data_IF_677337675127
#
_entry.id   IF_677337675127
#
_cell.length_a   1.000
_cell.length_b   1.000
_cell.length_c   1.000
_cell.angle_alpha   90.00
_cell.angle_beta   90.00
_cell.angle_gamma   90.00
#
_symmetry.space_group_name_H-M   'P 1'
#
loop_
_entity.id
_entity.type
_entity.pdbx_description
1 polymer ?
#
# COMPACT_ATOMS: atom_id res chain seq x y z
N UNK A 1 19.93 -39.67 -29.90
CA UNK A 1 18.58 -38.48 -30.00
C UNK A 1 18.12 -37.52 -28.30
N UNK A 2 18.86 -38.12 -27.47
CA UNK A 2 18.13 -37.44 -26.15
C UNK A 2 18.95 -36.73 -25.27
N UNK A 3 20.15 -36.89 -25.72
CA UNK A 3 21.13 -35.55 -25.01
C UNK A 3 20.80 -34.05 -25.42
N UNK A 4 20.26 -33.70 -26.52
CA UNK A 4 19.72 -32.30 -27.21
C UNK A 4 18.36 -31.99 -26.31
N UNK A 5 17.63 -32.33 -26.07
CA UNK A 5 16.20 -31.84 -25.69
C UNK A 5 16.91 -31.87 -23.86
N UNK A 6 17.55 -32.43 -23.39
CA UNK A 6 18.02 -31.94 -21.57
C UNK A 6 19.04 -30.18 -21.45
N UNK A 7 19.81 -30.35 -22.74
CA UNK A 7 20.86 -29.10 -22.79
C UNK A 7 19.31 -27.73 -22.85
N UNK A 8 18.76 -27.89 -24.04
CA UNK A 8 17.94 -26.77 -24.24
C UNK A 8 17.00 -26.26 -23.07
N UNK A 9 15.95 -27.37 -22.47
CA UNK A 9 15.64 -27.37 -21.13
C UNK A 9 15.94 -26.39 -19.48
N UNK A 10 17.76 -27.27 -19.54
CA UNK A 10 18.44 -26.45 -18.45
C UNK A 10 19.03 -25.22 -19.21
N UNK A 11 19.12 -24.63 -20.27
CA UNK A 11 19.27 -23.30 -20.79
C UNK A 11 18.19 -22.65 -20.75
N UNK A 12 17.21 -22.81 -20.95
CA UNK A 12 15.54 -22.37 -20.96
C UNK A 12 15.53 -22.07 -19.34
N UNK A 13 15.50 -22.84 -18.45
CA UNK A 13 15.69 -22.25 -17.13
C UNK A 13 16.63 -21.41 -16.38
N UNK A 14 17.90 -21.44 -17.06
CA UNK A 14 18.97 -20.44 -16.43
C UNK A 14 18.55 -18.99 -17.12
N UNK A 15 17.89 -19.45 -18.22
CA UNK A 15 17.85 -18.08 -19.16
C UNK A 15 16.29 -17.21 -18.52
N UNK A 16 15.35 -18.16 -17.90
CA UNK A 16 13.97 -17.69 -17.03
C UNK A 16 14.45 -17.13 -16.09
N UNK A 17 15.14 -18.09 -14.60
CA UNK A 17 15.95 -17.42 -13.47
C UNK A 17 16.18 -16.09 -14.08
N UNK A 18 17.83 -15.78 -14.90
CA UNK A 18 18.19 -14.22 -14.98
C UNK A 18 17.61 -13.99 -15.52
N UNK A 19 16.61 -13.59 -16.58
CA UNK A 19 15.43 -13.36 -16.48
C UNK A 19 14.81 -12.47 -15.87
N UNK A 20 14.36 -13.44 -14.29
CA UNK A 20 13.62 -12.54 -13.60
C UNK A 20 13.91 -12.03 -12.23
N UNK A 21 15.63 -12.53 -12.41
CA UNK A 21 16.19 -11.79 -11.16
C UNK A 21 16.28 -10.34 -12.17
N UNK A 22 17.02 -9.93 -13.48
CA UNK A 22 17.05 -8.76 -14.11
C UNK A 22 15.59 -7.88 -14.19
N UNK A 23 14.50 -8.53 -14.62
CA UNK A 23 13.11 -7.81 -13.92
C UNK A 23 13.32 -7.35 -12.70
N UNK A 24 13.37 -7.70 -11.31
CA UNK A 24 13.40 -7.38 -10.34
C UNK A 24 14.59 -6.14 -10.10
N UNK A 25 15.73 -6.48 -10.84
CA UNK A 25 16.63 -5.38 -10.62
C UNK A 25 16.09 -3.75 -11.71
N UNK A 26 15.23 -4.17 -13.08
CA UNK A 26 15.35 -2.65 -13.27
C UNK A 26 14.31 -2.51 -13.44
N UNK A 27 13.00 -2.81 -12.25
CA UNK A 27 12.13 -2.27 -11.62
C UNK A 27 12.73 -1.39 -10.58
N UNK A 28 13.44 -0.40 -10.59
CA UNK A 28 14.34 0.21 -9.61
C UNK A 28 13.39 0.21 -7.85
N UNK A 29 14.22 -0.46 -7.69
CA UNK A 29 13.84 -0.98 -6.29
C UNK A 29 12.72 -0.21 -5.32
N UNK A 30 11.34 -0.85 -6.09
CA UNK A 30 10.43 -0.35 -4.92
C UNK A 30 10.38 -0.84 -3.70
N UNK A 31 11.01 0.07 -2.89
CA UNK A 31 10.24 -0.75 -1.50
C UNK A 31 9.83 0.77 -0.51
N UNK A 32 9.52 0.85 -1.08
CA UNK A 32 8.86 2.22 -0.11
C UNK A 32 7.03 1.90 -0.33
N UNK A 33 6.22 2.23 0.90
CA UNK A 33 5.16 2.18 1.31
C UNK A 33 5.01 3.84 1.43
N UNK A 34 3.71 4.03 0.35
CA UNK A 34 3.07 5.00 0.38
C UNK A 34 1.67 5.35 1.22
N UNK A 35 1.53 6.62 1.73
CA UNK A 35 0.49 6.86 3.02
C UNK A 35 -1.17 7.78 2.38
N UNK A 36 -1.72 7.00 2.41
CA UNK A 36 -2.93 8.08 1.58
C UNK A 36 -3.75 8.26 2.88
N UNK A 37 -4.03 9.97 3.39
CA UNK A 37 -5.14 10.27 4.44
C UNK A 37 -5.46 11.56 4.11
N UNK A 38 -6.49 11.77 4.80
CA UNK A 38 -7.22 13.47 4.95
C UNK A 38 -6.01 14.22 5.37
N UNK A 39 -5.40 14.96 4.81
CA UNK A 39 -4.24 15.94 4.94
C UNK A 39 -5.37 16.66 6.63
N UNK A 40 -6.42 17.33 6.31
CA UNK A 40 -6.82 18.79 6.80
C UNK A 40 -7.50 17.93 8.37
N UNK A 41 -8.13 16.84 7.68
CA UNK A 41 -8.48 16.37 9.28
C UNK A 41 -7.94 15.21 10.33
N UNK A 42 -7.18 14.16 9.49
CA UNK A 42 -6.04 13.22 9.38
C UNK A 42 -4.64 12.91 10.17
N UNK A 43 -4.22 14.53 9.78
CA UNK A 43 -2.51 14.47 9.73
C UNK A 43 -2.07 14.42 11.00
N UNK A 44 -2.89 14.07 12.12
CA UNK A 44 -2.12 13.93 13.35
C UNK A 44 -1.94 12.31 13.21
N UNK A 45 -3.04 11.56 12.56
CA UNK A 45 -2.69 9.59 12.75
C UNK A 45 -1.06 9.46 11.83
N UNK A 46 -0.95 10.09 10.88
CA UNK A 46 0.45 10.14 10.00
C UNK A 46 1.32 10.84 11.01
N UNK A 47 1.32 11.32 11.41
CA UNK A 47 2.51 12.09 12.80
C UNK A 47 2.92 11.22 13.63
N UNK A 48 1.78 10.29 14.16
CA UNK A 48 1.74 9.49 15.12
C UNK A 48 2.25 8.17 14.64
N UNK A 49 2.25 7.85 13.50
CA UNK A 49 3.27 6.43 12.48
C UNK A 49 4.62 7.28 11.85
N UNK A 50 4.95 8.20 11.68
CA UNK A 50 6.06 8.72 12.18
C UNK A 50 6.90 8.41 13.22
N UNK A 51 6.42 8.69 14.46
CA UNK A 51 6.77 8.42 15.97
C UNK A 51 6.80 6.89 15.99
N UNK A 52 6.38 6.16 15.30
CA UNK A 52 6.15 4.75 15.37
C UNK A 52 7.86 4.20 14.86
N UNK A 53 8.24 4.51 14.15
CA UNK A 53 9.28 4.67 12.97
C UNK A 53 10.58 4.50 14.12
N UNK A 54 10.21 5.67 14.91
CA UNK A 54 11.78 6.19 15.38
C UNK A 54 12.18 5.34 16.76
N UNK A 55 10.83 3.88 16.81
CA UNK A 55 10.84 3.38 17.96
C UNK A 55 10.97 1.61 17.68
N UNK A 56 11.09 1.45 16.38
CA UNK A 56 10.53 -0.02 15.96
C UNK A 56 10.56 -0.79 14.98
N UNK A 57 11.82 -0.61 13.98
CA UNK A 57 12.34 -1.02 12.73
C UNK A 57 11.23 -0.94 11.47
N UNK A 58 10.11 -0.23 11.61
CA UNK A 58 9.20 -0.13 10.57
C UNK A 58 9.66 0.90 9.63
N UNK A 59 10.33 0.38 8.40
CA UNK A 59 10.71 1.36 7.48
C UNK A 59 9.32 2.15 6.58
N UNK A 60 8.64 2.76 7.12
CA UNK A 60 7.45 3.43 6.68
C UNK A 60 8.84 4.60 5.65
N UNK A 61 7.97 4.75 4.77
CA UNK A 61 8.86 6.08 3.42
C UNK A 61 7.49 6.92 3.26
N UNK A 62 7.28 7.52 4.60
CA UNK A 62 6.24 8.46 4.91
C UNK A 62 6.96 9.54 3.62
N UNK A 63 6.33 10.03 2.35
CA UNK A 63 6.34 10.83 1.63
C UNK A 63 5.19 11.75 1.37
N UNK A 64 5.46 13.23 2.34
CA UNK A 64 4.37 14.19 2.67
C UNK A 64 3.78 14.60 1.34
N UNK A 65 2.78 13.62 1.09
CA UNK A 65 1.69 14.64 -0.43
C UNK A 65 1.57 15.77 0.28
N UNK A 66 1.23 16.23 1.80
CA UNK A 66 0.64 17.15 2.52
C UNK A 66 1.52 18.32 2.28
N UNK A 67 2.90 18.10 2.67
CA UNK A 67 3.75 19.58 2.60
C UNK A 67 3.58 19.63 1.29
N UNK A 68 3.09 19.22 0.10
CA UNK A 68 2.61 20.18 -0.91
C UNK A 68 1.28 21.14 -0.43
N UNK A 69 0.99 20.91 0.27
CA UNK A 69 -0.29 22.10 1.28
C UNK A 69 0.89 23.50 1.07
N UNK A 70 2.10 23.25 1.44
CA UNK A 70 2.92 24.45 1.29
C UNK A 70 3.01 25.07 -0.17
N UNK A 71 3.04 23.88 -1.10
CA UNK A 71 2.65 24.67 -2.48
C UNK A 71 1.28 24.82 -2.66
N UNK A 72 1.47 26.47 -2.06
CA UNK A 72 0.69 27.05 -2.63
C UNK A 72 -0.70 27.30 -3.43
N UNK A 73 -1.29 27.92 -3.18
CA UNK A 73 -2.81 28.65 -3.93
C UNK A 73 -2.96 28.61 -5.08
N UNK A 74 -1.16 28.69 -5.97
CA UNK A 74 -1.16 28.96 -7.43
C UNK A 74 -0.51 27.72 -7.96
N UNK A 75 -0.22 26.35 -7.51
CA UNK A 75 -0.13 25.38 -8.32
C UNK A 75 -1.31 25.08 -9.12
N UNK A 76 -1.02 24.45 -10.68
CA UNK A 76 -2.80 23.59 -11.33
C UNK A 76 -2.26 22.01 -10.18
N UNK A 77 -3.96 21.53 -10.58
CA UNK A 77 -3.78 20.13 -9.87
C UNK A 77 -3.28 19.32 -10.58
N UNK A 78 -3.37 19.39 -11.73
CA UNK A 78 -2.10 18.10 -12.83
C UNK A 78 -0.88 18.47 -12.41
N UNK A 79 -0.26 19.93 -12.13
CA UNK A 79 1.02 19.84 -11.61
C UNK A 79 1.76 19.01 -10.59
N UNK A 80 0.33 19.12 -9.28
CA UNK A 80 0.39 18.39 -8.12
C UNK A 80 -0.05 16.98 -8.40
N UNK A 81 -0.69 16.10 -9.31
CA UNK A 81 -1.18 14.98 -9.88
C UNK A 81 0.32 14.26 -10.09
N UNK A 82 0.71 15.53 -11.36
CA UNK A 82 2.23 14.77 -11.80
C UNK A 82 3.41 14.86 -10.73
N UNK A 83 3.60 15.52 -9.81
CA UNK A 83 4.19 15.08 -8.79
C UNK A 83 4.53 13.97 -8.33
N UNK A 84 3.25 13.86 -7.25
CA UNK A 84 2.49 12.70 -6.70
C UNK A 84 2.66 11.23 -7.97
N UNK A 85 2.48 10.85 -9.05
CA UNK A 85 2.23 9.86 -9.77
C UNK A 85 4.52 9.41 -9.75
N UNK A 86 5.19 10.74 -10.04
CA UNK A 86 6.51 10.19 -9.56
C UNK A 86 7.04 9.54 -8.47
N UNK A 87 6.29 9.73 -7.49
CA UNK A 87 6.37 9.10 -5.78
C UNK A 87 6.07 7.55 -6.44
N UNK A 88 4.93 7.52 -6.57
CA UNK A 88 4.40 6.35 -6.80
C UNK A 88 5.20 5.05 -7.49
N UNK A 89 6.35 5.85 -8.88
CA UNK A 89 6.86 4.75 -8.87
C UNK A 89 7.88 4.18 -8.18
N UNK A 90 7.88 4.57 -6.90
CA UNK A 90 8.93 4.26 -6.65
C UNK A 90 8.20 3.16 -4.86
N UNK A 91 7.17 3.23 -4.83
CA UNK A 91 6.11 2.62 -3.89
C UNK A 91 5.65 0.90 -4.49
N UNK A 92 6.31 0.17 -3.25
CA UNK A 92 5.83 -0.97 -3.32
C UNK A 92 4.45 -1.27 -3.41
N UNK A 93 3.90 -0.52 -1.86
CA UNK A 93 3.14 -0.87 -1.31
C UNK A 93 2.08 0.59 -0.73
N UNK A 94 0.62 0.11 -0.33
CA UNK A 94 0.17 1.37 0.29
C UNK A 94 -0.70 1.19 1.19
N UNK A 95 -0.73 2.29 2.71
CA UNK A 95 -1.97 2.50 3.67
C UNK A 95 -2.87 3.34 3.29
N UNK A 96 -3.54 3.08 3.04
CA UNK A 96 -5.01 4.30 3.16
C UNK A 96 -5.49 4.14 5.11
N UNK A 97 -5.40 5.39 5.55
CA UNK A 97 -5.73 5.77 7.03
C UNK A 97 -7.09 6.95 6.32
N UNK A 98 -8.26 5.91 7.18
CA UNK A 98 -9.67 5.90 7.14
C UNK A 98 -9.88 6.39 8.49
N UNK A 99 -10.75 7.96 8.06
CA UNK A 99 -11.15 8.42 9.28
C UNK A 99 -12.48 9.15 8.95
N UNK A 100 -13.20 9.73 9.41
CA UNK A 100 -14.37 10.42 9.49
C UNK A 100 -15.07 10.79 8.30
N UNK A 101 -14.00 11.29 7.16
CA UNK A 101 -14.60 12.11 6.39
C UNK A 101 -14.00 11.39 4.99
N UNK A 102 -12.96 10.66 5.07
CA UNK A 102 -12.48 9.85 4.30
C UNK A 102 -12.97 8.75 3.00
N UNK A 103 -13.99 8.77 3.09
CA UNK A 103 -15.31 8.21 2.27
C UNK A 103 -15.90 9.70 1.30
N UNK A 104 -15.25 10.86 2.04
CA UNK A 104 -16.35 12.12 0.86
C UNK A 104 -14.92 12.49 0.34
N UNK A 105 -13.67 12.02 0.07
CA UNK A 105 -12.30 12.90 -0.17
C UNK A 105 -12.30 12.32 -2.20
N UNK A 106 -13.11 12.67 -2.76
CA UNK A 106 -12.88 12.26 -4.09
C UNK A 106 -11.60 13.01 -5.20
N UNK A 107 -11.34 14.48 -4.50
CA UNK A 107 -10.32 14.77 -5.21
C UNK A 107 -8.62 14.51 -5.57
N UNK A 108 -8.16 14.34 -3.95
CA UNK A 108 -6.68 14.02 -4.11
C UNK A 108 -7.08 11.81 -3.46
N UNK A 109 -7.66 11.80 -2.36
CA UNK A 109 -7.87 10.23 -1.63
C UNK A 109 -8.01 9.52 -2.53
N UNK A 110 -9.34 10.16 -3.34
CA UNK A 110 -9.73 8.89 -4.32
C UNK A 110 -8.89 8.22 -5.29
N UNK A 111 -8.42 9.79 -5.91
CA UNK A 111 -7.49 9.67 -7.14
C UNK A 111 -6.01 8.76 -6.75
N UNK A 112 -5.43 9.29 -5.73
CA UNK A 112 -4.31 8.05 -5.70
C UNK A 112 -4.95 6.46 -5.32
N UNK A 113 -6.01 6.50 -4.58
CA UNK A 113 -6.04 5.11 -4.48
C UNK A 113 -6.54 4.20 -5.60
N UNK A 114 -7.42 5.18 -6.93
CA UNK A 114 -7.25 4.96 -8.55
C UNK A 114 -6.07 4.18 -9.05
N UNK A 115 -4.81 5.42 -8.49
CA UNK A 115 -3.48 4.99 -8.55
C UNK A 115 -2.96 3.80 -8.61
N UNK A 116 -2.95 3.42 -7.03
CA UNK A 116 -2.25 2.30 -6.31
C UNK A 116 -2.93 1.02 -7.23
N UNK A 117 -4.75 1.03 -7.30
CA UNK A 117 -5.06 -0.28 -7.88
C UNK A 117 -4.91 -0.35 -9.54
N UNK A 118 -4.58 1.13 -10.39
CA UNK A 118 -3.85 0.74 -11.33
C UNK A 118 -2.45 0.23 -11.52
N UNK A 119 -1.83 0.65 -10.84
CA UNK A 119 -0.18 0.14 -10.78
C UNK A 119 -0.44 -1.33 -9.73
N UNK A 120 -1.60 -1.61 -9.04
CA UNK A 120 -1.56 -3.00 -8.82
C UNK A 120 -1.19 -3.17 -7.41
N UNK A 121 -0.56 -1.92 -6.49
CA UNK A 121 0.22 -2.23 -5.47
C UNK A 121 -0.68 -2.94 -4.15
N UNK A 122 -0.66 -3.67 -3.35
CA UNK A 122 -1.19 -3.95 -1.95
C UNK A 122 -1.38 -2.72 -1.61
N UNK A 123 -2.79 -2.70 -0.85
CA UNK A 123 -3.30 -1.77 -0.05
C UNK A 123 -3.74 -2.24 0.99
N UNK A 124 -3.03 -1.86 1.94
CA UNK A 124 -3.62 -2.17 3.92
C UNK A 124 -4.57 -0.66 4.32
N UNK A 125 -5.66 -0.95 4.32
CA UNK A 125 -6.94 -0.26 4.66
C UNK A 125 -7.03 -0.05 5.93
N UNK A 126 -6.49 1.22 6.96
CA UNK A 126 -6.47 0.78 8.35
C UNK A 126 -7.50 2.16 8.83
N UNK A 127 -8.37 1.52 9.52
CA UNK A 127 -9.04 2.43 10.51
C UNK A 127 -8.86 2.80 11.26
N UNK A 128 -9.12 4.52 11.80
CA UNK A 128 -8.49 5.45 12.49
C UNK A 128 -10.02 5.14 13.98
N UNK A 129 -10.94 4.86 13.42
CA UNK A 129 -11.91 4.87 14.87
C UNK A 129 -11.63 2.59 15.09
N UNK A 130 -10.66 2.29 14.84
CA UNK A 130 -10.14 0.91 15.36
C UNK A 130 -10.54 0.03 14.88
N UNK A 131 -11.39 -0.18 14.28
CA UNK A 131 -12.48 -1.87 13.55
C UNK A 131 -11.28 -2.26 12.79
N UNK A 132 -11.51 -3.13 13.49
CA UNK A 132 -10.66 -5.08 12.67
C UNK A 132 -11.16 -4.99 11.32
N UNK A 133 -11.86 -4.68 10.62
CA UNK A 133 -12.46 -5.47 9.30
C UNK A 133 -13.02 -3.92 8.49
N UNK A 134 -13.61 -4.33 7.42
CA UNK A 134 -14.49 -3.02 6.67
C UNK A 134 -15.16 -2.07 7.17
N UNK A 135 -15.23 -0.70 7.03
CA UNK A 135 -15.73 0.04 7.54
C UNK A 135 -16.68 0.47 6.72
N UNK A 136 -18.20 0.25 6.06
CA UNK A 136 -18.94 0.68 5.49
C UNK A 136 -19.34 1.94 4.97
N UNK A 137 -19.48 2.75 6.32
CA UNK A 137 -20.04 3.99 6.52
C UNK A 137 -18.53 4.75 6.43
N UNK A 138 -17.47 4.39 6.89
CA UNK A 138 -16.06 5.52 6.41
C UNK A 138 -15.34 5.28 5.42
N UNK A 139 -15.47 4.02 4.89
CA UNK A 139 -14.55 3.29 3.97
C UNK A 139 -15.04 3.76 2.28
N UNK A 140 -14.40 4.63 1.62
CA UNK A 140 -14.35 4.51 0.07
C UNK A 140 -14.97 4.30 -0.52
N UNK A 141 -15.64 4.03 -1.62
CA UNK A 141 -16.38 2.87 -2.16
C UNK A 141 -15.39 2.24 -2.84
N UNK A 142 -14.96 2.95 -3.63
CA UNK A 142 -13.72 2.29 -4.76
C UNK A 142 -12.57 1.08 -3.83
N UNK A 143 -12.64 1.00 -2.34
CA UNK A 143 -12.03 -0.03 -1.64
C UNK A 143 -12.62 -1.18 -1.09
N UNK A 144 -14.14 -0.80 -1.41
CA UNK A 144 -15.36 -1.95 -1.05
C UNK A 144 -14.76 -3.10 -2.38
N UNK A 145 -15.00 -4.53 -1.79
CA UNK A 145 -14.48 -5.42 -2.81
C UNK A 145 -13.35 -5.20 -3.69
N UNK A 146 -12.36 -4.68 -3.18
CA UNK A 146 -10.79 -4.34 -3.64
C UNK A 146 -9.90 -5.23 -2.67
N UNK A 147 -9.11 -5.62 -3.54
CA UNK A 147 -7.78 -6.49 -3.32
C UNK A 147 -6.81 -5.87 -1.79
N UNK A 148 -7.84 -5.41 -0.93
CA UNK A 148 -7.24 -4.43 0.47
C UNK A 148 -7.72 -5.79 1.38
N UNK A 149 -6.63 -5.48 2.55
CA UNK A 149 -6.70 -5.29 4.12
C UNK A 149 -6.87 -4.44 5.10
N UNK A 150 -8.30 -4.97 5.05
CA UNK A 150 -8.80 -3.51 6.78
C UNK A 150 -7.96 -4.33 7.81
N UNK A 151 -7.31 -3.22 8.74
CA UNK A 151 -7.15 -3.29 9.70
C UNK A 151 -7.41 -1.96 11.12
N UNK A 152 -7.25 -2.31 11.75
CA UNK A 152 -7.31 -1.28 12.76
C UNK A 152 -5.90 -0.84 12.93
N UNK A 153 -5.98 0.64 13.54
CA UNK A 153 -5.09 2.11 13.49
C UNK A 153 -4.20 1.10 14.90
N UNK A 154 -3.53 0.51 14.65
CA UNK A 154 -2.11 0.10 15.42
C UNK A 154 -0.88 -0.45 14.89
N UNK A 155 -0.14 0.44 15.59
CA UNK A 155 1.48 -0.34 14.91
C UNK A 155 1.53 -1.84 14.45
N UNK A 156 1.37 -2.60 15.80
CA UNK A 156 1.78 -4.11 15.22
C UNK A 156 0.99 -4.93 14.21
N UNK A 157 0.08 -4.42 13.91
CA UNK A 157 -1.14 -5.03 12.95
C UNK A 157 -0.94 -4.57 11.81
N UNK A 158 -0.86 -2.89 11.72
CA UNK A 158 -0.10 -3.07 10.16
C UNK A 158 1.16 -3.28 10.03
N UNK A 159 2.16 -3.49 10.72
CA UNK A 159 3.39 -3.99 10.51
C UNK A 159 2.85 -5.41 9.70
N UNK A 160 2.24 -6.14 10.53
CA UNK A 160 2.10 -7.88 10.21
C UNK A 160 1.23 -7.57 8.96
N UNK A 161 0.61 -7.02 8.58
CA UNK A 161 -0.34 -6.58 7.44
C UNK A 161 0.73 -5.98 5.87
N UNK A 162 1.74 -5.25 6.47
CA UNK A 162 2.90 -4.80 5.59
C UNK A 162 3.75 -6.34 5.45
N UNK A 163 3.98 -7.09 6.15
CA UNK A 163 4.69 -7.89 6.16
C UNK A 163 4.18 -9.29 5.28
N UNK A 164 2.89 -9.44 5.53
CA UNK A 164 2.30 -10.90 5.19
C UNK A 164 1.39 -10.59 3.83
N UNK A 165 0.33 -9.61 4.53
CA UNK A 165 -0.37 -9.52 3.08
C UNK A 165 0.15 -8.64 1.84
N UNK A 166 1.17 -7.70 2.00
CA UNK A 166 1.34 -6.98 1.35
C UNK A 166 2.85 -8.29 0.14
N UNK A 167 3.40 -8.61 0.86
CA UNK A 167 4.79 -9.94 0.21
C UNK A 167 3.47 -10.85 -0.53
N UNK A 168 3.02 -11.55 0.21
CA UNK A 168 1.72 -12.23 -0.58
C UNK A 168 0.45 -12.28 -1.35
N UNK A 169 0.78 -10.98 -1.51
CA UNK A 169 -0.71 -9.77 -2.54
C UNK A 169 -0.71 -10.64 -3.58
N UNK A 170 -0.03 -11.33 -4.27
CA UNK A 170 0.20 -12.00 -5.63
C UNK A 170 -1.39 -13.12 -5.55
N UNK A 171 -1.56 -13.94 -4.33
CA UNK A 171 -2.31 -14.96 -4.06
C UNK A 171 -3.60 -14.38 -3.52
N UNK A 172 -3.81 -13.04 -3.73
CA UNK A 172 -5.08 -12.55 -2.99
C UNK A 172 -5.70 -11.16 -3.93
N UNK A 173 -5.03 -10.93 -5.09
CA UNK A 173 -5.34 -10.59 -5.88
C UNK A 173 -6.59 -11.24 -7.16
N UNK A 174 -7.70 -10.40 -7.22
CA UNK A 174 -8.62 -11.07 -7.97
C UNK A 174 -9.54 -11.27 -7.35
N UNK A 175 -10.12 -11.41 -6.23
CA UNK A 175 -10.58 -12.35 -5.36
C UNK A 175 -11.93 -11.17 -4.44
N UNK A 176 -11.40 -10.16 -4.35
CA UNK A 176 -11.99 -8.87 -3.95
C UNK A 176 -13.03 -8.89 -2.98
N UNK A 177 -12.17 -9.63 -1.57
CA UNK A 177 -13.26 -10.69 -0.29
C UNK A 177 -12.44 -9.55 1.08
N UNK A 178 -12.62 -7.88 0.81
CA UNK A 178 -12.41 -7.22 2.03
C UNK A 178 -11.98 -7.80 3.10
N UNK A 179 -10.44 -8.00 2.42
CA UNK A 179 -9.86 -8.93 3.22
C UNK A 179 -9.48 -8.41 4.81
N UNK A 180 -9.52 -9.24 5.38
CA UNK A 180 -9.04 -8.65 7.36
C UNK A 180 -8.41 -10.33 7.71
N UNK A 181 -8.20 -9.50 9.28
CA UNK A 181 -6.90 -10.96 10.20
C UNK A 181 -8.41 -11.18 11.34
N UNK A 182 -8.27 -12.38 11.14
CA UNK A 182 -8.97 -13.27 12.11
C UNK A 182 -8.64 -12.47 13.87
N UNK A 183 -9.43 -12.83 15.08
CA UNK A 183 -9.14 -12.09 15.93
C UNK A 183 -8.08 -12.87 16.82
N UNK A 184 -7.69 -14.13 16.93
CA UNK A 184 -6.60 -14.74 17.06
C UNK A 184 -5.05 -13.61 16.87
N UNK A 185 -5.01 -13.56 15.07
CA UNK A 185 -3.81 -12.59 14.90
C UNK A 185 -3.79 -11.53 15.87
N UNK A 186 -5.10 -10.59 16.35
CA UNK A 186 -4.92 -9.63 17.05
C UNK A 186 -4.31 -10.22 18.44
N UNK A 187 -4.51 -11.16 19.42
CA UNK A 187 -4.53 -11.41 20.47
C UNK A 187 -2.70 -11.78 20.57
N UNK A 188 -2.65 -12.98 19.47
CA UNK A 188 -0.93 -13.20 19.33
C UNK A 188 -0.18 -11.86 18.99
N UNK A 189 -0.58 -10.92 18.74
CA UNK A 189 0.02 -9.34 18.58
C UNK A 189 -0.20 -8.78 19.96
N UNK A 190 -1.11 -8.94 21.05
CA UNK A 190 -1.38 -8.78 22.23
C UNK A 190 -2.03 -7.30 22.37
N UNK A 191 -3.13 -7.41 21.36
CA UNK A 191 -4.26 -5.91 20.96
C UNK A 191 -5.85 -6.86 21.23
#
# INVERSE_FOLDING_TARGET
>A
MLATKAISVLRWRAKCFSIKVVAELLVGYRNKTYVIFDGDNDIWSYRYMKGWKQNKNVDFNFHDAHDLNTITNSSSEENTKRKLRERFSSAKQAIVLIGDSTKNLYRFVRWEIEICQTLGLPIVAVNLNKKRRLDTNLCPAILRDADAVHVSYNARIIKHALDNFCDNYASYKGQGDNWHYEDKVYKDLGL
#
